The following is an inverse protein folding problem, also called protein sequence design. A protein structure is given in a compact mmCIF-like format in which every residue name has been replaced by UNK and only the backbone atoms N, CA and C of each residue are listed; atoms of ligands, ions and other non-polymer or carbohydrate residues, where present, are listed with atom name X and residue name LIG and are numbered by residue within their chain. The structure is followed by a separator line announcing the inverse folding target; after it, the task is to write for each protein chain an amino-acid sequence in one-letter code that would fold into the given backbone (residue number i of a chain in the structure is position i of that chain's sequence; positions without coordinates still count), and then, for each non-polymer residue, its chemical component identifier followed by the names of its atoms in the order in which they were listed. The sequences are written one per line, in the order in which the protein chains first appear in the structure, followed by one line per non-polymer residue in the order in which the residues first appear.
data_IF_978515582154
#
_entry.id   IF_978515582154
#
_cell.length_a   1.000
_cell.length_b   1.000
_cell.length_c   1.000
_cell.angle_alpha   90.00
_cell.angle_beta   90.00
_cell.angle_gamma   90.00
#
_symmetry.space_group_name_H-M   'P 1'
#
loop_
_entity.id
_entity.type
_entity.pdbx_description
1 polymer ?
#
# COMPACT_ATOMS: atom_id res chain seq x y z
N UNK A 1 -14.81 -10.13 -49.74
CA UNK A 1 -16.26 -10.50 -48.50
C UNK A 1 -15.44 -11.43 -47.72
N UNK A 2 -15.08 -10.75 -46.46
CA UNK A 2 -15.38 -11.10 -45.30
C UNK A 2 -15.06 -12.61 -44.75
N UNK A 3 -14.57 -13.01 -43.92
CA UNK A 3 -14.31 -12.89 -42.72
C UNK A 3 -13.08 -13.10 -41.48
N UNK A 4 -12.76 -12.38 -41.23
CA UNK A 4 -11.95 -12.29 -39.67
C UNK A 4 -12.80 -12.99 -38.58
N UNK A 5 -12.27 -14.26 -37.69
CA UNK A 5 -12.58 -14.09 -36.17
C UNK A 5 -11.36 -15.08 -35.66
N UNK A 6 -10.58 -14.63 -34.93
CA UNK A 6 -10.70 -13.78 -33.35
C UNK A 6 -11.02 -14.83 -32.65
N UNK A 7 -9.83 -15.70 -31.52
CA UNK A 7 -10.48 -15.41 -30.34
C UNK A 7 -9.39 -16.51 -29.66
N UNK A 8 -7.57 -15.73 -29.10
CA UNK A 8 -7.11 -16.53 -28.09
C UNK A 8 -7.59 -15.96 -26.61
N UNK A 9 -7.95 -17.14 -26.32
CA UNK A 9 -8.60 -16.97 -24.60
C UNK A 9 -7.64 -16.58 -23.60
N UNK A 10 -7.77 -14.57 -23.27
CA UNK A 10 -7.76 -14.34 -21.84
C UNK A 10 -7.04 -14.99 -20.91
N UNK A 11 -5.32 -15.09 -20.62
CA UNK A 11 -4.54 -14.73 -19.31
C UNK A 11 -5.10 -13.42 -18.69
N UNK A 12 -5.63 -13.69 -18.15
CA UNK A 12 -6.09 -12.80 -16.67
C UNK A 12 -5.17 -12.24 -15.60
N UNK A 13 -4.67 -11.08 -15.86
CA UNK A 13 -4.03 -10.50 -14.70
C UNK A 13 -3.88 -10.67 -13.47
N UNK A 14 -3.74 -10.84 -12.33
CA UNK A 14 -4.27 -10.35 -10.73
C UNK A 14 -3.18 -9.69 -10.01
N UNK A 15 -3.32 -8.48 -9.47
CA UNK A 15 -3.90 -8.20 -8.06
C UNK A 15 -2.97 -7.75 -6.97
N UNK A 16 -2.26 -6.56 -7.00
CA UNK A 16 -1.70 -5.92 -6.17
C UNK A 16 -2.22 -5.69 -4.50
N UNK A 17 -1.50 -4.77 -3.44
CA UNK A 17 -1.24 -4.06 -2.49
C UNK A 17 -1.15 -4.78 -0.84
N UNK A 18 -0.27 -4.44 -0.40
CA UNK A 18 0.17 -3.85 0.39
C UNK A 18 1.69 -2.86 0.61
N UNK A 19 2.71 -3.13 -0.19
CA UNK A 19 3.40 -2.24 -1.05
C UNK A 19 2.64 -2.00 -1.97
N UNK A 20 1.35 -2.11 -2.69
CA UNK A 20 0.20 -1.61 -4.19
C UNK A 20 0.33 -0.10 -3.03
N UNK A 21 -0.28 0.13 -2.07
CA UNK A 21 -0.40 1.74 -1.58
C UNK A 21 0.96 2.39 -1.80
N UNK A 22 2.01 1.76 -1.98
CA UNK A 22 3.37 2.79 -1.83
C UNK A 22 3.91 3.00 -3.40
N UNK A 23 3.82 1.68 -4.04
CA UNK A 23 4.23 2.06 -5.46
C UNK A 23 3.63 2.99 -6.33
N UNK A 24 2.35 3.43 -6.26
CA UNK A 24 1.89 4.50 -6.94
C UNK A 24 2.57 6.07 -6.28
N UNK A 25 3.70 5.55 -5.44
CA UNK A 25 4.24 6.54 -4.94
C UNK A 25 5.88 6.43 -5.24
N UNK A 26 5.96 5.09 -4.93
CA UNK A 26 7.38 4.45 -5.37
C UNK A 26 7.75 4.97 -6.78
N UNK A 27 6.98 4.92 -7.60
CA UNK A 27 6.84 5.41 -8.99
C UNK A 27 7.27 6.69 -9.58
N UNK A 28 6.55 7.73 -8.54
CA UNK A 28 6.12 9.18 -8.34
C UNK A 28 4.56 9.16 -9.68
N UNK A 29 4.00 10.19 -8.64
CA UNK A 29 2.50 10.59 -9.48
C UNK A 29 2.65 10.57 -10.88
N UNK A 30 3.56 10.94 -11.11
CA UNK A 30 3.88 11.85 -12.98
C UNK A 30 3.82 10.04 -13.63
N UNK A 31 4.05 9.05 -13.34
CA UNK A 31 3.56 7.69 -13.63
C UNK A 31 2.76 7.30 -13.74
N UNK A 32 1.82 7.79 -13.04
CA UNK A 32 0.43 7.01 -13.37
C UNK A 32 -0.27 7.98 -14.01
N UNK A 33 -0.39 9.20 -14.04
CA UNK A 33 -1.24 10.43 -15.30
C UNK A 33 -0.66 9.77 -16.42
N UNK A 34 0.94 9.66 -16.51
CA UNK A 34 1.38 9.16 -17.69
C UNK A 34 0.90 8.20 -18.40
N UNK A 35 0.52 6.71 -17.40
CA UNK A 35 0.03 5.75 -17.86
C UNK A 35 -1.27 5.60 -18.30
N UNK A 36 -2.03 6.69 -18.04
CA UNK A 36 -3.26 6.89 -17.78
C UNK A 36 -3.64 7.55 -19.69
N UNK A 37 -2.61 7.93 -20.57
CA UNK A 37 -2.56 8.24 -21.71
C UNK A 37 -1.99 7.95 -22.66
N UNK A 38 -1.17 7.14 -22.82
CA UNK A 38 -0.19 6.64 -23.10
C UNK A 38 -0.55 5.58 -24.46
N UNK A 39 -0.42 5.98 -25.55
CA UNK A 39 -0.49 5.05 -27.08
C UNK A 39 1.15 4.73 -27.20
N UNK A 40 1.15 3.49 -27.55
CA UNK A 40 2.65 3.11 -27.15
C UNK A 40 4.23 3.79 -28.66
N UNK A 41 3.48 4.58 -29.24
CA UNK A 41 4.29 4.86 -30.54
C UNK A 41 4.72 6.66 -31.00
N UNK A 42 4.33 7.50 -30.07
CA UNK A 42 4.58 8.87 -30.16
C UNK A 42 5.42 9.92 -29.19
N UNK A 43 6.02 9.19 -28.48
CA UNK A 43 6.53 10.25 -27.60
C UNK A 43 8.51 10.38 -28.01
N UNK A 44 8.69 9.45 -28.53
CA UNK A 44 9.84 9.41 -29.16
C UNK A 44 9.96 10.71 -30.31
N UNK A 45 9.17 10.71 -30.84
CA UNK A 45 8.86 11.96 -32.40
C UNK A 45 8.86 12.80 -31.19
N UNK A 46 8.02 13.24 -30.32
CA UNK A 46 7.67 14.89 -29.97
C UNK A 46 8.96 15.11 -29.38
N UNK A 47 9.60 14.16 -28.38
CA UNK A 47 10.92 14.74 -27.82
C UNK A 47 12.59 15.12 -28.54
N UNK A 48 12.29 14.87 -29.48
CA UNK A 48 12.95 15.23 -30.36
C UNK A 48 12.80 16.91 -31.03
N UNK A 49 11.69 16.99 -31.22
CA UNK A 49 11.28 18.17 -31.64
C UNK A 49 11.02 19.18 -30.76
N UNK A 50 10.92 18.64 -29.39
CA UNK A 50 11.58 19.79 -28.43
C UNK A 50 12.22 20.33 -27.66
N UNK A 51 13.52 20.09 -28.39
CA UNK A 51 14.70 20.45 -28.16
C UNK A 51 15.62 22.39 -28.06
N UNK A 52 14.45 22.47 -29.10
CA UNK A 52 14.70 24.18 -29.49
C UNK A 52 14.02 24.87 -28.51
N UNK A 53 14.94 25.49 -27.64
CA UNK A 53 14.73 26.26 -26.77
C UNK A 53 13.14 27.57 -26.99
N UNK A 54 12.41 27.95 -26.38
CA UNK A 54 11.61 29.28 -26.72
C UNK A 54 12.27 30.77 -25.92
N UNK A 55 12.15 31.28 -26.90
CA UNK A 55 12.80 32.70 -26.43
C UNK A 55 11.07 33.13 -25.29
N UNK A 56 11.81 33.92 -24.15
CA UNK A 56 10.36 34.09 -23.13
C UNK A 56 9.82 33.93 -21.99
N UNK A 57 10.73 34.26 -20.93
CA UNK A 57 10.35 33.59 -19.77
C UNK A 57 9.36 34.75 -19.02
N UNK A 58 8.54 34.74 -19.20
CA UNK A 58 6.88 35.56 -18.38
C UNK A 58 7.48 35.05 -16.89
N UNK A 59 7.07 35.20 -15.68
CA UNK A 59 7.15 34.83 -14.35
C UNK A 59 6.26 34.15 -13.64
N UNK A 60 5.73 33.09 -13.83
CA UNK A 60 4.44 32.42 -12.91
C UNK A 60 5.34 31.94 -12.14
N UNK A 61 4.42 31.87 -11.07
CA UNK A 61 4.72 31.11 -9.62
C UNK A 61 4.48 29.89 -9.69
N UNK A 62 5.27 28.78 -9.70
CA UNK A 62 5.18 27.57 -9.45
C UNK A 62 3.63 27.09 -8.64
N UNK A 63 2.28 26.61 -9.81
CA UNK A 63 1.28 26.46 -8.54
C UNK A 63 1.62 25.29 -7.79
N UNK A 64 0.99 25.21 -6.55
CA UNK A 64 0.94 24.58 -5.67
C UNK A 64 1.10 23.14 -5.86
N UNK A 65 1.51 21.94 -5.35
CA UNK A 65 1.19 20.91 -6.20
C UNK A 65 0.08 20.18 -5.30
N UNK A 66 -0.58 19.42 -6.64
CA UNK A 66 -1.77 19.04 -6.14
C UNK A 66 -1.98 18.15 -4.60
N UNK A 67 -3.14 18.15 -4.02
CA UNK A 67 -2.80 17.60 -2.27
C UNK A 67 -2.73 15.76 -2.91
N UNK A 68 -1.96 15.31 -2.36
CA UNK A 68 -1.55 14.06 -2.36
C UNK A 68 -2.73 13.16 -1.96
N UNK A 69 -3.47 12.55 -2.76
CA UNK A 69 -4.77 12.32 -2.40
C UNK A 69 -6.08 11.72 -3.00
N UNK A 70 -5.38 11.03 -4.04
CA UNK A 70 -6.46 9.87 -4.48
C UNK A 70 -6.48 8.40 -4.41
N UNK A 71 -5.46 7.96 -3.08
CA UNK A 71 -5.06 6.45 -3.29
C UNK A 71 -5.93 6.52 -1.37
N UNK A 72 -6.08 7.05 -0.71
CA UNK A 72 -6.52 7.18 0.44
C UNK A 72 -7.74 7.90 0.73
N UNK A 73 -9.06 7.02 0.59
CA UNK A 73 -9.79 7.71 0.73
C UNK A 73 -10.58 7.66 2.04
N UNK A 74 -11.38 9.34 2.64
CA UNK A 74 -11.95 9.45 3.78
C UNK A 74 -13.07 8.17 3.71
N UNK A 75 -12.95 7.69 5.13
CA UNK A 75 -13.99 6.79 5.48
C UNK A 75 -15.25 7.63 6.05
N UNK A 76 -16.14 7.25 5.66
CA UNK A 76 -17.57 7.54 6.23
C UNK A 76 -17.88 6.92 7.75
N UNK A 77 -17.78 7.21 8.64
CA UNK A 77 -18.22 6.21 9.78
C UNK A 77 -19.45 7.23 10.64
N UNK A 78 -20.35 5.89 11.21
CA UNK A 78 -21.79 6.54 11.72
C UNK A 78 -22.50 5.22 12.50
N UNK A 79 -23.34 5.66 13.12
CA UNK A 79 -23.46 4.58 14.10
C UNK A 79 -24.57 3.51 13.26
N UNK A 80 -24.53 2.24 13.81
CA UNK A 80 -25.53 1.51 12.59
C UNK A 80 -26.03 0.56 13.29
N UNK A 81 -27.03 -0.42 12.79
CA UNK A 81 -27.56 -1.21 13.21
C UNK A 81 -27.31 -2.78 12.70
N UNK A 82 -27.30 -4.17 13.73
CA UNK A 82 -26.73 -5.22 12.88
C UNK A 82 -27.78 -5.79 12.19
N UNK A 83 -27.71 -6.08 11.18
CA UNK A 83 -28.96 -7.16 10.33
C UNK A 83 -28.86 -8.19 11.34
N UNK A 84 -29.65 -8.87 11.12
CA UNK A 84 -30.39 -10.07 11.53
C UNK A 84 -29.75 -11.71 10.72
N UNK A 85 -28.95 -11.11 9.97
CA UNK A 85 -27.79 -11.97 9.19
C UNK A 85 -26.91 -12.55 9.92
N UNK A 86 -26.37 -13.87 9.20
CA UNK A 86 -24.68 -14.17 9.63
C UNK A 86 -23.69 -13.31 9.31
N UNK A 87 -22.91 -13.05 9.84
CA UNK A 87 -22.15 -11.79 9.24
C UNK A 87 -21.16 -12.60 8.03
N UNK A 88 -20.85 -11.59 7.14
CA UNK A 88 -20.42 -11.89 5.67
C UNK A 88 -19.12 -12.31 6.45
N UNK A 89 -18.38 -11.67 7.23
CA UNK A 89 -17.03 -12.29 7.56
C UNK A 89 -16.64 -12.14 9.07
N UNK A 90 -15.51 -12.81 9.37
CA UNK A 90 -15.01 -12.50 10.74
C UNK A 90 -13.57 -12.90 10.83
N UNK A 91 -13.10 -12.15 12.05
CA UNK A 91 -11.09 -11.93 11.84
C UNK A 91 -11.06 -11.69 13.12
N UNK A 92 -9.85 -12.89 13.66
CA UNK A 92 -8.93 -12.51 15.04
C UNK A 92 -8.55 -11.21 14.56
N UNK A 93 -8.74 -10.45 15.56
CA UNK A 93 -7.56 -9.11 15.17
C UNK A 93 -6.39 -9.30 15.61
N UNK A 94 -6.06 -9.63 16.87
CA UNK A 94 -4.51 -10.11 17.11
C UNK A 94 -3.83 -11.08 16.18
N UNK A 95 -4.73 -12.32 15.99
CA UNK A 95 -3.95 -12.85 14.67
C UNK A 95 -3.85 -11.91 13.50
N UNK A 96 -4.74 -11.42 13.21
CA UNK A 96 -4.69 -10.46 11.58
C UNK A 96 -3.12 -9.66 12.14
N UNK A 97 -3.19 -9.22 13.04
CA UNK A 97 -1.97 -7.97 13.56
C UNK A 97 -0.72 -8.72 13.50
N UNK A 98 -0.58 -9.96 14.10
CA UNK A 98 0.58 -11.15 13.87
C UNK A 98 1.35 -11.29 11.88
N UNK A 99 -0.05 -11.64 11.73
CA UNK A 99 0.13 -12.12 9.87
C UNK A 99 0.50 -10.53 9.72
N UNK A 100 0.41 -9.15 9.82
CA UNK A 100 0.58 -8.05 9.22
C UNK A 100 1.91 -7.77 9.26
N UNK A 101 2.65 -7.69 10.45
CA UNK A 101 3.60 -7.34 11.23
C UNK A 101 5.47 -7.67 10.41
N UNK A 102 4.92 -8.45 9.47
CA UNK A 102 6.16 -9.06 8.49
C UNK A 102 5.30 -9.53 7.41
N UNK A 103 5.72 -9.00 6.08
CA UNK A 103 4.80 -9.71 4.67
C UNK A 103 6.27 -10.37 3.99
N UNK A 104 7.08 -9.88 4.50
CA UNK A 104 8.87 -10.65 3.70
C UNK A 104 9.80 -10.98 4.86
N UNK A 105 10.05 -11.93 4.51
CA UNK A 105 11.62 -11.71 5.36
C UNK A 105 13.03 -12.00 4.93
N UNK A 106 14.34 -11.64 4.88
CA UNK A 106 15.65 -11.62 4.05
C UNK A 106 16.66 -11.55 5.24
N UNK A 107 17.77 -11.85 4.97
CA UNK A 107 18.98 -11.72 6.00
C UNK A 107 19.30 -10.57 5.05
N UNK A 108 20.03 -9.50 6.61
CA UNK A 108 20.36 -8.44 6.04
C UNK A 108 22.15 -8.65 7.31
N UNK A 109 23.09 -8.98 6.39
CA UNK A 109 24.25 -9.02 6.85
C UNK A 109 24.42 -11.07 7.63
N UNK A 110 24.00 -11.16 9.31
CA UNK A 110 24.16 -12.24 9.65
C UNK A 110 23.05 -12.57 9.77
N UNK A 111 21.64 -11.61 10.20
CA UNK A 111 20.38 -11.79 10.88
C UNK A 111 19.35 -11.86 10.22
N UNK A 112 18.65 -12.91 9.85
CA UNK A 112 17.40 -12.78 9.25
C UNK A 112 16.08 -11.76 10.12
N UNK A 113 15.58 -10.76 8.68
CA UNK A 113 15.16 -9.62 9.91
C UNK A 113 13.36 -10.28 8.81
N UNK A 114 12.22 -10.05 9.52
CA UNK A 114 10.81 -9.67 8.86
C UNK A 114 10.76 -8.65 8.23
N UNK A 115 10.36 -7.56 6.97
CA UNK A 115 10.41 -6.69 6.45
C UNK A 115 8.61 -6.35 6.47
N UNK A 116 8.64 -5.12 6.45
CA UNK A 116 6.74 -4.44 6.34
C UNK A 116 7.03 -2.95 6.24
N UNK A 117 5.83 -2.80 6.05
CA UNK A 117 5.36 -1.30 5.68
C UNK A 117 4.82 -0.59 6.90
N UNK A 118 4.28 0.56 7.54
CA UNK A 118 3.53 0.56 8.39
C UNK A 118 3.45 2.46 8.30
N UNK A 119 2.37 3.18 8.85
CA UNK A 119 1.62 4.16 8.51
C UNK A 119 1.54 4.71 10.07
N UNK A 120 1.49 6.69 9.98
CA UNK A 120 1.24 7.08 11.20
C UNK A 120 -0.27 7.15 10.74
N UNK A 121 -1.60 7.44 11.92
CA UNK A 121 -2.40 7.10 12.00
C UNK A 121 -2.80 7.88 11.40
N UNK A 122 -3.15 9.31 10.77
CA UNK A 122 -3.14 10.00 9.71
C UNK A 122 -3.05 9.62 8.18
N UNK A 123 -2.24 8.42 7.79
CA UNK A 123 -1.98 7.66 7.06
C UNK A 123 -1.12 8.97 5.94
N UNK A 124 -0.19 9.97 6.83
CA UNK A 124 0.91 10.90 6.38
C UNK A 124 1.98 10.84 6.12
N UNK A 125 2.67 9.77 6.69
CA UNK A 125 3.76 9.67 7.01
C UNK A 125 3.80 8.06 6.59
N UNK A 126 4.61 7.43 6.56
CA UNK A 126 4.91 5.94 6.16
C UNK A 126 6.82 5.45 6.60
N UNK A 127 6.38 4.13 6.61
CA UNK A 127 7.35 3.90 7.88
C UNK A 127 8.13 2.34 7.11
N UNK A 128 9.13 2.34 6.47
CA UNK A 128 9.96 0.95 6.43
C UNK A 128 10.11 0.03 7.74
N UNK A 129 9.90 -1.15 8.17
CA UNK A 129 9.84 -1.68 9.32
C UNK A 129 10.79 -2.96 9.03
N UNK A 130 12.09 -3.32 9.85
CA UNK A 130 12.44 -3.96 10.14
C UNK A 130 12.29 -4.88 11.41
N UNK A 131 11.27 -5.91 11.62
CA UNK A 131 11.24 -6.34 13.06
C UNK A 131 12.30 -8.03 12.85
N UNK A 132 12.71 -8.33 13.93
CA UNK A 132 12.78 -9.79 14.46
C UNK A 132 12.55 -9.78 16.08
N UNK A 133 12.35 -11.03 16.98
CA UNK A 133 12.11 -11.32 18.39
C UNK A 133 12.82 -10.27 19.08
N UNK A 134 11.99 -9.24 19.93
CA UNK A 134 12.82 -8.18 20.65
C UNK A 134 12.78 -6.92 19.59
N UNK A 135 12.62 -6.65 18.58
CA UNK A 135 13.63 -5.75 18.11
C UNK A 135 12.93 -4.63 16.91
N UNK A 136 12.86 -3.96 16.76
CA UNK A 136 11.65 -3.04 15.64
C UNK A 136 12.91 -2.02 15.59
N UNK A 137 12.94 -2.51 13.94
CA UNK A 137 14.01 -0.53 13.55
C UNK A 137 12.61 -0.04 12.61
N UNK A 138 12.12 1.03 12.86
CA UNK A 138 11.49 2.26 11.84
C UNK A 138 12.18 2.58 11.26
N UNK A 139 11.88 2.86 9.97
CA UNK A 139 12.84 4.03 8.84
C UNK A 139 11.60 4.73 8.34
N UNK A 140 11.23 6.29 8.17
CA UNK A 140 10.50 7.14 7.61
C UNK A 140 11.08 6.71 6.55
N UNK A 141 9.90 6.89 5.36
CA UNK A 141 9.75 6.14 3.85
C UNK A 141 9.87 7.66 3.83
N UNK A 142 10.85 8.24 2.64
CA UNK A 142 10.41 9.72 2.09
C UNK A 142 9.92 9.63 0.58
N UNK A 143 9.48 10.60 0.17
CA UNK A 143 9.13 10.67 -1.53
C UNK A 143 9.89 10.00 -2.48
N UNK A 144 9.22 9.43 -3.65
CA UNK A 144 9.82 8.29 -4.03
C UNK A 144 11.44 9.24 -4.57
N UNK A 145 10.65 10.32 -4.99
CA UNK A 145 12.21 10.77 -5.91
C UNK A 145 13.41 10.98 -4.64
N UNK A 146 13.48 10.94 -3.42
CA UNK A 146 14.16 10.20 -2.36
C UNK A 146 14.96 9.02 -2.01
N UNK A 147 13.95 8.28 -2.74
CA UNK A 147 13.97 6.46 -2.58
C UNK A 147 15.11 6.19 -3.61
N UNK A 148 14.59 6.90 -4.95
CA UNK A 148 15.94 6.76 -5.82
C UNK A 148 17.63 7.06 -5.30
N UNK A 149 17.33 7.99 -4.36
CA UNK A 149 18.61 8.49 -3.99
C UNK A 149 19.13 7.10 -2.67
N UNK A 150 18.28 6.21 -2.38
CA UNK A 150 18.76 5.40 -1.27
C UNK A 150 18.28 5.85 -0.26
N UNK A 151 17.52 5.27 1.00
CA UNK A 151 17.61 4.99 2.53
C UNK A 151 18.40 4.37 3.12
N UNK A 152 19.29 5.23 3.88
CA UNK A 152 20.24 4.36 4.99
C UNK A 152 19.62 3.60 5.87
N UNK A 153 19.95 1.91 5.82
CA UNK A 153 19.01 1.62 6.88
C UNK A 153 20.86 1.17 7.66
N UNK A 154 20.14 0.81 9.25
CA UNK A 154 21.60 0.54 9.71
C UNK A 154 20.80 -0.95 10.95
N UNK A 155 20.50 -1.87 9.98
CA UNK A 155 19.44 -3.00 11.02
C UNK A 155 20.57 -3.35 12.27
N UNK A 156 21.84 -3.69 12.11
CA UNK A 156 22.89 -3.27 13.99
C UNK A 156 24.14 -2.93 13.21
N UNK A 157 24.45 -2.67 14.57
CA UNK A 157 25.29 -1.35 14.74
C UNK A 157 26.75 -2.23 13.81
N UNK A 158 27.21 -0.95 12.78
CA UNK A 158 28.24 -0.82 11.79
C UNK A 158 27.44 -1.24 10.60
N UNK A 159 26.33 -2.43 10.64
CA UNK A 159 25.86 -2.94 9.40
C UNK A 159 24.73 -2.17 8.84
N UNK A 160 25.62 -1.18 8.12
CA UNK A 160 25.15 -0.17 7.21
C UNK A 160 24.32 -0.89 5.40
N UNK A 161 23.53 -0.63 5.52
CA UNK A 161 22.34 -1.07 4.31
C UNK A 161 21.71 0.01 3.59
N UNK A 162 21.69 0.37 1.94
CA UNK A 162 21.14 1.10 1.33
C UNK A 162 19.87 0.57 0.90
N UNK A 163 18.83 0.66 0.89
CA UNK A 163 16.96 0.82 0.32
C UNK A 163 17.03 1.58 -0.38
N UNK A 164 17.09 0.70 -1.68
CA UNK A 164 16.70 1.57 -3.09
C UNK A 164 15.72 0.89 -3.63
N UNK A 165 14.85 1.50 -4.40
CA UNK A 165 13.83 1.26 -5.13
C UNK A 165 14.64 1.58 -6.86
N UNK A 166 14.49 0.34 -7.49
CA UNK A 166 14.68 0.35 -9.34
C UNK A 166 12.98 0.63 -10.17
N UNK A 167 12.74 1.90 -11.04
CA UNK A 167 11.01 1.84 -10.45
C UNK A 167 11.23 1.08 -12.47
N UNK A 168 10.49 -0.10 -12.57
CA UNK A 168 10.20 -0.61 -13.71
C UNK A 168 9.11 0.73 -14.49
N UNK A 169 9.49 1.11 -15.93
CA UNK A 169 8.43 2.14 -16.47
C UNK A 169 7.42 1.15 -17.15
N UNK A 170 7.72 0.26 -17.31
CA UNK A 170 6.48 -0.74 -18.05
C UNK A 170 5.73 -1.57 -17.00
N UNK A 171 6.13 -1.80 -15.66
CA UNK A 171 5.49 -1.96 -14.61
C UNK A 171 5.40 -1.56 -13.53
N UNK A 172 5.15 -0.22 -13.01
CA UNK A 172 5.46 0.46 -12.31
C UNK A 172 4.90 -0.19 -10.77
N UNK A 173 3.54 -0.90 -11.10
CA UNK A 173 3.27 -1.87 -9.78
C UNK A 173 3.99 -2.76 -9.67
N UNK A 174 4.18 -3.44 -10.46
CA UNK A 174 4.46 -5.17 -10.12
C UNK A 174 6.09 -5.57 -10.28
N UNK A 175 6.79 -5.07 -11.44
CA UNK A 175 7.95 -4.85 -11.82
C UNK A 175 9.51 -4.10 -11.39
N UNK A 176 8.35 -3.28 -10.80
CA UNK A 176 9.25 -2.38 -9.61
C UNK A 176 10.38 -3.23 -8.57
N UNK A 177 11.68 -3.04 -8.54
CA UNK A 177 12.89 -4.12 -7.92
C UNK A 177 13.18 -3.29 -6.49
N UNK A 178 12.56 -3.73 -5.46
CA UNK A 178 13.51 -3.14 -4.32
C UNK A 178 14.52 -4.03 -3.92
N UNK A 179 15.55 -3.07 -3.86
CA UNK A 179 17.12 -3.54 -3.73
C UNK A 179 17.54 -3.04 -2.43
N UNK A 180 17.88 -3.87 -1.13
CA UNK A 180 19.09 -3.99 0.27
C UNK A 180 20.77 -4.16 -0.17
N UNK A 181 20.93 -3.31 -0.16
CA UNK A 181 22.54 -3.31 -0.41
C UNK A 181 23.29 -3.39 0.53
N UNK A 182 24.31 -3.91 0.97
CA UNK A 182 25.07 -3.81 1.49
C UNK A 182 25.78 -2.77 1.56
N UNK A 183 26.23 -1.92 2.14
CA UNK A 183 27.73 -0.49 2.18
C UNK A 183 28.67 -1.46 1.66
N UNK A 184 29.87 -0.53 1.26
CA UNK A 184 31.11 -0.73 0.98
C UNK A 184 31.46 -0.74 2.47
N UNK A 185 32.26 -2.49 2.52
CA UNK A 185 33.06 -3.12 3.96
C UNK A 185 31.72 -3.20 4.93
N UNK A 186 30.44 -3.75 4.65
CA UNK A 186 29.75 -4.46 5.11
C UNK A 186 29.28 -6.05 4.59
N UNK A 187 29.27 -6.70 5.39
CA UNK A 187 29.23 -8.19 5.03
C UNK A 187 27.69 -8.22 5.17
N UNK A 188 27.79 -9.21 3.66
CA UNK A 188 26.12 -9.71 3.48
C UNK A 188 25.87 -9.72 1.82
N UNK A 189 24.90 -10.19 1.60
CA UNK A 189 24.08 -10.45 -0.08
C UNK A 189 23.30 -9.36 -0.04
N UNK A 190 23.74 -8.68 -1.63
CA UNK A 190 22.11 -7.84 -2.08
C UNK A 190 21.34 -8.67 -2.12
N UNK A 191 19.51 -8.22 -1.55
CA UNK A 191 18.82 -8.57 -1.55
C UNK A 191 18.05 -7.88 -2.50
N UNK A 192 16.95 -8.52 -3.05
CA UNK A 192 16.05 -8.12 -4.09
C UNK A 192 14.91 -8.22 -4.27
N UNK A 193 13.61 -7.48 -4.23
CA UNK A 193 12.16 -8.01 -4.10
C UNK A 193 11.63 -7.47 -5.40
N UNK A 194 11.14 -8.53 -6.01
CA UNK A 194 10.12 -7.73 -7.17
C UNK A 194 8.80 -7.38 -6.27
N UNK A 195 8.14 -6.12 -6.83
CA UNK A 195 7.25 -5.60 -5.79
C UNK A 195 6.21 -6.05 -6.09
N UNK A 196 5.44 -6.88 -6.62
CA UNK A 196 4.45 -8.22 -7.62
C UNK A 196 4.88 -9.11 -6.28
N UNK A 197 5.76 -9.29 -5.76
CA UNK A 197 5.88 -10.68 -5.07
C UNK A 197 5.99 -10.54 -3.71
N UNK A 198 6.14 -8.86 -3.36
CA UNK A 198 5.63 -8.20 -2.08
C UNK A 198 4.27 -7.57 -2.00
N UNK A 199 3.37 -7.56 -2.97
CA UNK A 199 2.24 -7.51 -2.94
C UNK A 199 1.29 -8.81 -2.45
N UNK A 200 1.75 -10.10 -3.31
CA UNK A 200 0.97 -11.66 -2.86
C UNK A 200 1.49 -11.93 -1.61
N UNK A 201 2.88 -11.91 -1.51
CA UNK A 201 3.03 -12.19 0.08
C UNK A 201 2.23 -11.12 1.04
N UNK A 202 1.74 -10.01 0.87
CA UNK A 202 0.83 -9.48 1.97
C UNK A 202 -0.53 -9.60 1.65
N UNK A 203 -0.94 -9.50 0.50
CA UNK A 203 -2.37 -10.33 0.34
C UNK A 203 -3.14 -11.67 0.95
N UNK A 204 -1.73 -12.46 0.88
CA UNK A 204 -1.54 -13.72 1.58
C UNK A 204 -1.56 -13.67 2.64
N UNK A 205 -1.26 -12.36 3.51
CA UNK A 205 -1.10 -11.81 5.24
C UNK A 205 -2.82 -11.15 5.41
N UNK A 206 -3.60 -10.74 4.63
CA UNK A 206 -4.58 -9.84 4.34
C UNK A 206 -5.34 -10.92 4.60
N UNK A 207 -7.10 -10.60 5.89
CA UNK A 207 -7.91 -11.39 5.49
C UNK A 207 -8.92 -11.23 4.03
N UNK A 208 -9.20 -11.98 3.80
CA UNK A 208 -9.76 -11.55 2.51
C UNK A 208 -11.36 -11.95 2.58
N UNK A 209 -12.52 -11.23 1.78
CA UNK A 209 -13.67 -11.33 1.85
C UNK A 209 -14.59 -10.56 0.79
N UNK A 210 -15.44 -10.77 0.50
CA UNK A 210 -16.48 -10.37 -0.76
C UNK A 210 -17.59 -9.79 -0.04
N UNK A 211 -17.82 -8.30 -0.22
CA UNK A 211 -19.44 -7.99 -0.30
C UNK A 211 -19.47 -7.56 -1.52
N UNK A 212 -20.88 -7.85 -1.70
CA UNK A 212 -21.75 -7.74 -2.92
C UNK A 212 -20.80 -7.75 -4.40
N UNK A 213 -20.54 -8.80 -4.43
CA UNK A 213 -19.62 -9.28 -6.00
C UNK A 213 -17.82 -8.28 -5.65
N UNK A 214 -17.57 -8.06 -5.20
CA UNK A 214 -16.60 -6.97 -5.08
C UNK A 214 -15.70 -7.93 -3.44
N UNK A 215 -13.94 -8.37 -4.14
CA UNK A 215 -13.28 -8.78 -3.18
C UNK A 215 -12.41 -7.54 -2.69
N UNK A 216 -12.63 -7.41 -1.17
CA UNK A 216 -11.90 -6.82 -0.36
C UNK A 216 -10.96 -7.69 0.61
N UNK A 217 -9.63 -6.88 0.99
CA UNK A 217 -8.84 -7.13 1.49
C UNK A 217 -8.81 -6.18 2.80
N UNK A 218 -9.00 -6.73 3.77
CA UNK A 218 -8.78 -6.39 5.45
C UNK A 218 -7.17 -6.90 6.15
N UNK A 219 -6.54 -5.29 6.34
CA UNK A 219 -5.28 -5.49 7.05
C UNK A 219 -5.91 -4.97 8.61
N UNK A 220 -5.07 -5.43 9.80
CA UNK A 220 -5.09 -4.45 10.81
C UNK A 220 -3.70 -4.27 11.23
N UNK A 221 -3.29 -3.15 11.46
CA UNK A 221 -1.71 -2.64 11.15
C UNK A 221 -1.92 -1.60 12.70
N UNK A 222 -0.52 -1.80 12.83
CA UNK A 222 0.22 -0.67 14.14
C UNK A 222 0.01 0.35 13.76
N UNK A 223 -0.12 1.79 14.52
CA UNK A 223 0.27 2.48 13.93
C UNK A 223 1.53 3.05 13.69
N UNK A 224 2.21 4.42 13.77
CA UNK A 224 3.63 5.21 14.13
C UNK A 224 2.83 6.04 14.51
N UNK A 225 4.24 6.43 16.04
CA UNK A 225 3.49 7.76 16.25
C UNK A 225 5.07 8.97 15.78
N UNK A 226 4.33 9.64 14.79
CA UNK A 226 5.05 10.75 13.84
C UNK A 226 6.20 11.16 14.51
N UNK A 227 5.89 11.71 15.85
CA UNK A 227 7.24 12.74 16.49
C UNK A 227 8.17 11.79 17.30
N UNK A 228 7.82 10.46 17.59
CA UNK A 228 8.84 9.62 18.76
C UNK A 228 9.31 8.60 17.41
N UNK A 229 8.80 8.30 16.40
CA UNK A 229 9.32 7.19 15.07
C UNK A 229 9.26 5.85 15.92
N UNK A 230 8.16 5.37 16.94
CA UNK A 230 8.05 4.35 17.08
C UNK A 230 6.94 3.67 17.22
N UNK A 231 6.44 2.56 17.45
CA UNK A 231 4.92 1.96 17.07
C UNK A 231 3.98 2.64 18.49
N UNK A 232 3.14 3.78 17.97
CA UNK A 232 1.81 3.66 18.66
C UNK A 232 1.16 2.16 19.53
N UNK A 233 0.56 2.95 20.63
CA UNK A 233 -0.54 2.49 21.29
C UNK A 233 -1.98 1.79 19.88
N UNK A 234 -1.96 3.08 19.28
CA UNK A 234 -3.33 3.41 18.24
C UNK A 234 -3.20 2.11 16.97
N UNK A 235 -4.12 1.92 16.60
CA UNK A 235 -4.26 0.67 15.05
C UNK A 235 -5.26 1.16 14.58
N UNK A 236 -4.88 0.77 13.03
CA UNK A 236 -5.75 1.06 11.80
C UNK A 236 -6.20 -0.26 11.30
N UNK A 237 -7.64 -0.46 10.96
CA UNK A 237 -8.19 -1.40 10.00
C UNK A 237 -7.95 -0.39 8.33
N UNK A 238 -7.30 -1.37 7.46
CA UNK A 238 -7.34 -1.05 5.93
C UNK A 238 -8.02 -1.60 5.54
N UNK A 239 -9.04 -1.47 4.70
CA UNK A 239 -9.62 -2.23 3.77
C UNK A 239 -8.94 -1.66 2.41
N UNK A 240 -9.17 -2.56 1.65
CA UNK A 240 -8.33 -2.35 0.38
C UNK A 240 -9.29 -2.92 -0.59
N UNK A 241 -9.51 -2.58 -2.13
CA UNK A 241 -9.81 -2.68 -3.56
C UNK A 241 -8.82 -2.87 -4.44
N UNK A 242 -9.01 -3.31 -4.92
CA UNK A 242 -8.41 -3.61 -5.96
C UNK A 242 -9.12 -4.21 -7.93
N UNK A 243 -9.07 -2.69 -8.60
CA UNK A 243 -9.65 -3.18 -9.86
C UNK A 243 -8.57 -2.81 -11.05
N UNK A 244 -7.75 -3.75 -11.41
CA UNK A 244 -6.72 -4.21 -12.44
C UNK A 244 -5.45 -2.94 -12.27
N UNK A 245 -5.08 -2.09 -13.00
CA UNK A 245 -4.13 -0.99 -12.21
C UNK A 245 -4.40 0.04 -10.89
N UNK A 246 -5.96 -0.13 -10.57
CA UNK A 246 -6.01 0.75 -9.78
C UNK A 246 -6.05 0.38 -8.56
N UNK A 247 -5.68 0.51 -7.42
CA UNK A 247 -6.25 0.47 -5.58
C UNK A 247 -6.64 1.63 -4.92
N UNK A 248 -7.79 1.37 -4.12
CA UNK A 248 -8.26 2.29 -3.12
C UNK A 248 -8.10 1.80 -2.01
N UNK A 249 -7.66 2.63 -1.45
CA UNK A 249 -7.68 2.29 0.30
C UNK A 249 -8.39 2.95 1.38
N UNK A 250 -9.23 2.16 2.41
CA UNK A 250 -10.13 3.02 3.13
C UNK A 250 -9.64 2.24 4.75
N UNK A 251 -8.37 3.62 5.54
CA UNK A 251 -8.15 3.39 6.53
C UNK A 251 -9.24 3.83 7.40
N UNK A 252 -9.74 2.86 8.72
CA UNK A 252 -10.44 3.16 9.62
C UNK A 252 -10.08 2.57 11.09
N UNK A 253 -9.46 3.79 11.64
CA UNK A 253 -8.99 3.57 12.88
C UNK A 253 -10.02 3.03 14.07
N UNK A 254 -8.99 2.31 15.19
CA UNK A 254 -9.75 1.02 15.91
C UNK A 254 -10.46 1.75 16.47
N UNK A 255 -10.08 2.90 16.99
CA UNK A 255 -10.95 3.40 18.00
C UNK A 255 -12.62 4.24 17.69
N UNK A 256 -12.58 4.21 15.99
CA UNK A 256 -13.54 4.41 15.44
C UNK A 256 -14.84 3.10 15.60
N UNK A 257 -14.32 2.11 15.87
CA UNK A 257 -14.80 0.82 15.77
C UNK A 257 -14.95 0.56 17.31
N UNK A 258 -15.87 1.09 18.12
CA UNK A 258 -16.03 1.11 19.82
C UNK A 258 -16.48 -0.57 19.93
N UNK A 259 -16.00 -1.48 21.24
CA UNK A 259 -16.82 -2.77 21.65
C UNK A 259 -17.74 -2.67 21.59
N UNK A 260 -18.50 -3.73 20.93
CA UNK A 260 -19.99 -4.40 21.31
C UNK A 260 -20.81 -3.27 20.58
N UNK A 261 -20.28 -2.27 19.81
CA UNK A 261 -21.30 -1.13 19.50
C UNK A 261 -20.70 -1.38 17.54
N UNK A 262 -22.24 -1.37 16.58
CA UNK A 262 -22.19 -1.67 15.54
C UNK A 262 -21.99 -0.32 15.02
N UNK A 263 -21.09 0.02 14.01
CA UNK A 263 -20.27 0.64 13.31
C UNK A 263 -20.30 0.75 11.68
N UNK A 264 -21.13 1.67 11.40
CA UNK A 264 -20.91 1.30 9.21
C UNK A 264 -20.22 2.55 8.98
N UNK A 265 -19.57 1.74 8.27
CA UNK A 265 -18.15 2.48 7.09
C UNK A 265 -18.52 2.10 5.88
N UNK A 266 -18.27 3.10 5.11
CA UNK A 266 -18.13 3.09 3.46
C UNK A 266 -16.83 2.93 2.67
N UNK A 267 -17.16 1.75 1.80
CA UNK A 267 -16.07 1.13 1.27
C UNK A 267 -16.33 1.02 -0.14
N UNK A 268 -15.95 1.79 -1.09
CA UNK A 268 -16.01 1.44 -2.99
C UNK A 268 -17.28 1.30 -2.91
N UNK A 269 -18.17 2.37 -2.34
CA UNK A 269 -19.54 2.94 -2.44
C UNK A 269 -20.60 2.05 -1.99
N UNK A 270 -20.21 0.74 -1.18
CA UNK A 270 -20.75 0.26 -0.29
C UNK A 270 -20.57 0.31 1.38
N UNK A 271 -21.72 0.04 1.73
CA UNK A 271 -22.37 0.28 3.17
C UNK A 271 -21.84 -1.07 4.20
N UNK A 272 -20.64 -0.86 5.33
CA UNK A 272 -20.40 -2.27 5.61
C UNK A 272 -20.25 -2.04 7.54
N UNK A 273 -21.20 -2.66 8.01
CA UNK A 273 -21.46 -2.57 9.45
C UNK A 273 -20.35 -3.26 9.91
N UNK A 274 -19.45 -3.04 11.27
CA UNK A 274 -18.25 -3.57 11.31
C UNK A 274 -18.92 -3.78 13.02
N UNK A 275 -18.82 -4.53 13.89
CA UNK A 275 -18.35 -5.05 15.34
C UNK A 275 -17.31 -5.41 15.77
N UNK A 276 -17.04 -5.08 16.56
CA UNK A 276 -15.82 -5.39 17.48
C UNK A 276 -15.94 -6.15 18.85
N UNK A 277 -15.68 -7.37 18.65
CA UNK A 277 -16.31 -8.30 20.19
C UNK A 277 -15.44 -8.10 21.13
N UNK A 278 -15.75 -8.02 22.03
CA UNK A 278 -14.74 -8.01 23.62
C UNK A 278 -13.79 -9.02 23.80
N UNK A 279 -13.94 -10.15 22.68
CA UNK A 279 -12.96 -11.33 22.95
C UNK A 279 -11.94 -11.20 21.38
N UNK A 280 -11.49 -9.59 20.92
CA UNK A 280 -11.32 -9.18 19.61
C UNK A 280 -11.14 -10.08 18.57
N UNK A 281 -12.65 -10.54 18.26
CA UNK A 281 -13.27 -10.53 17.28
C UNK A 281 -13.74 -9.44 16.20
N UNK A 282 -13.12 -8.85 15.06
CA UNK A 282 -14.35 -8.60 14.02
C UNK A 282 -15.19 -9.19 13.77
N UNK A 283 -16.55 -8.65 13.20
CA UNK A 283 -17.56 -9.06 12.37
C UNK A 283 -17.91 -8.01 11.64
N UNK A 284 -17.95 -8.77 10.27
CA UNK A 284 -18.41 -7.41 9.67
C UNK A 284 -19.86 -8.02 8.81
N UNK A 285 -20.75 -7.10 8.17
CA UNK A 285 -22.25 -7.30 7.29
C UNK A 285 -22.12 -6.28 6.61
N UNK A 286 -23.22 -6.69 5.55
CA UNK A 286 -23.30 -5.79 4.66
C UNK A 286 -24.65 -4.86 5.89
N UNK A 287 -24.82 -3.59 5.40
CA UNK A 287 -25.30 -2.66 6.16
C UNK A 287 -26.43 -2.59 5.89
N UNK A 288 -27.39 -2.65 6.61
CA UNK A 288 -29.06 -2.60 6.18
C UNK A 288 -29.02 -1.14 6.15
N UNK A 289 -29.81 -0.82 4.87
CA UNK A 289 -30.16 0.52 4.94
C UNK A 289 -31.08 0.95 5.63
N UNK A 290 -30.53 2.47 6.55
CA UNK A 290 -31.81 2.98 7.31
C UNK A 290 -33.18 3.10 6.67
N UNK A 291 -34.23 2.50 6.64
CA UNK A 291 -35.70 2.76 6.25
C UNK A 291 -35.87 4.00 7.05
#
# INVERSE_FOLDING_TARGET
MQRVSAAMAARRFRAGVFLAACLPWLCGEASLDAAEAWPADAWLAERVAALRPPEGLGTRLPKPPPPVGRLFRQVEVFPSAVAPQAPLAQARLAELLDRNRGVLSAALGPTRWRIGVAFDAAFQRRYFVLSRPGEVLLRRLLPGEKLRKGIMLEPEKGQLHRLDLDVSLRHPVRGSVLRVDPMPGVRGSSTRFLTGDIIEAAKAAAFRFTSEGLELWLFYLTDVDPKTERFASSRTLLFVHEAGLRSSLWPVPEAAVPVGKPVAVKVEGRALTLVRGADGVLQIFNAVPAR
#
